data_IF_710472957821
#
_entry.id   IF_710472957821
#
_cell.length_a   1.000
_cell.length_b   1.000
_cell.length_c   1.000
_cell.angle_alpha   90.00
_cell.angle_beta   90.00
_cell.angle_gamma   90.00
#
_symmetry.space_group_name_H-M   'P 1'
#
loop_
_entity.id
_entity.type
_entity.pdbx_description
1 polymer ?
#
# COMPACT_ATOMS: atom_id res chain seq x y z
N UNK A 1 7.50 -7.42 -7.27
CA UNK A 1 6.84 -7.32 -6.19
C UNK A 1 7.41 -5.92 -5.67
N UNK A 2 6.96 -5.54 -4.40
CA UNK A 2 6.92 -4.55 -3.51
C UNK A 2 7.47 -5.05 -2.32
N UNK A 3 8.19 -4.46 -1.58
CA UNK A 3 8.21 -5.17 -0.07
C UNK A 3 8.31 -3.48 0.99
N UNK A 4 7.32 -3.41 2.03
CA UNK A 4 7.90 -2.65 3.17
C UNK A 4 8.01 -3.14 4.17
N UNK A 5 9.19 -2.55 4.65
CA UNK A 5 9.56 -2.95 6.04
C UNK A 5 8.90 -2.32 6.86
N UNK A 6 8.54 -3.35 8.20
CA UNK A 6 7.90 -2.49 9.20
C UNK A 6 8.30 -2.71 10.43
N UNK A 7 9.42 -2.11 10.93
CA UNK A 7 10.28 -2.51 12.34
C UNK A 7 9.07 -2.77 13.61
N UNK A 8 8.88 -3.78 14.09
CA UNK A 8 8.32 -3.91 15.69
C UNK A 8 8.61 -3.41 16.58
N UNK A 9 10.30 -2.28 16.51
CA UNK A 9 10.45 -2.10 17.90
C UNK A 9 10.10 -0.93 18.47
N UNK A 10 9.14 -0.59 17.67
CA UNK A 10 7.70 0.59 18.03
C UNK A 10 6.48 0.13 18.35
N UNK A 11 6.37 0.21 19.88
CA UNK A 11 5.09 -0.17 20.57
C UNK A 11 4.11 0.19 19.99
N UNK A 12 3.76 1.40 19.44
CA UNK A 12 2.59 1.57 18.49
C UNK A 12 2.32 1.10 17.39
N UNK A 13 3.54 0.12 17.00
CA UNK A 13 2.70 -0.09 14.78
C UNK A 13 2.69 -1.42 15.65
N UNK A 14 2.53 -2.47 16.26
CA UNK A 14 2.48 -3.57 15.85
C UNK A 14 0.96 -3.34 16.17
N UNK A 15 -0.15 -2.98 16.57
CA UNK A 15 -1.96 -3.22 16.56
C UNK A 15 -2.02 -2.57 14.65
N UNK A 16 -1.25 -1.47 14.49
CA UNK A 16 -1.41 -1.02 12.94
C UNK A 16 -1.02 -1.95 11.49
N UNK A 17 0.18 -2.35 11.70
CA UNK A 17 0.51 -3.16 11.12
C UNK A 17 -0.28 -4.66 10.98
N UNK A 18 -0.64 -5.18 11.64
CA UNK A 18 -1.37 -6.23 12.33
C UNK A 18 -2.74 -6.22 11.35
N UNK A 19 -3.27 -4.66 11.64
CA UNK A 19 -4.72 -4.03 10.70
C UNK A 19 -4.59 -4.00 9.24
N UNK A 20 -2.90 -3.56 8.43
CA UNK A 20 -2.72 -3.68 7.67
C UNK A 20 -2.23 -4.94 7.04
N UNK A 21 -1.69 -6.04 7.60
CA UNK A 21 -1.66 -7.41 6.86
C UNK A 21 -3.06 -7.92 6.88
N UNK A 22 -4.30 -7.74 7.89
CA UNK A 22 -5.43 -8.15 7.81
C UNK A 22 -6.14 -7.60 6.67
N UNK A 23 -6.49 -6.61 6.63
CA UNK A 23 -6.93 -5.77 5.33
C UNK A 23 -6.36 -6.14 4.25
N UNK A 24 -5.08 -5.85 3.95
CA UNK A 24 -5.07 -6.58 2.43
C UNK A 24 -5.16 -8.23 1.93
N UNK A 25 -4.68 -8.87 2.88
CA UNK A 25 -4.95 -10.13 3.18
C UNK A 25 -6.37 -10.60 2.51
N UNK A 26 -7.53 -10.06 3.45
CA UNK A 26 -8.68 -10.48 3.45
C UNK A 26 -9.56 -9.83 2.39
N UNK A 27 -9.39 -8.35 2.26
CA UNK A 27 -10.09 -7.86 1.13
C UNK A 27 -9.41 -7.83 -0.30
N UNK A 28 -10.03 -8.67 -1.27
CA UNK A 28 -8.86 -8.50 -2.66
C UNK A 28 -10.29 -7.86 -3.35
N UNK A 29 -9.98 -7.04 -4.17
CA UNK A 29 -10.61 -5.98 -4.68
C UNK A 29 -9.68 -5.35 -6.10
N UNK A 30 -10.21 -5.19 -7.35
CA UNK A 30 -9.59 -4.56 -8.18
C UNK A 30 -8.36 -3.30 -7.96
N UNK A 31 -9.39 -2.17 -6.77
CA UNK A 31 -8.55 -0.98 -6.69
C UNK A 31 -8.01 -0.88 -5.51
N UNK A 32 -7.98 -2.13 -4.96
CA UNK A 32 -7.02 -1.93 -3.78
C UNK A 32 -5.42 -2.96 -4.26
N UNK A 33 -4.50 -3.02 -3.69
CA UNK A 33 -2.91 -3.18 -3.94
C UNK A 33 -3.19 -4.76 -3.54
N UNK A 34 -2.76 -5.47 -4.18
CA UNK A 34 -3.02 -7.18 -3.95
C UNK A 34 -1.72 -7.37 -2.94
N UNK A 35 -2.09 -8.20 -2.01
CA UNK A 35 -1.28 -8.93 -0.88
C UNK A 35 -0.93 -10.27 -1.53
N UNK A 36 0.37 -10.18 -1.39
CA UNK A 36 1.34 -11.43 -1.61
C UNK A 36 1.62 -12.66 -0.65
N UNK A 37 2.45 -11.93 0.15
CA UNK A 37 3.06 -12.49 1.51
C UNK A 37 3.25 -11.98 2.55
N UNK A 38 3.41 -12.46 3.76
CA UNK A 38 4.09 -11.42 4.65
C UNK A 38 5.30 -12.25 5.76
N UNK A 39 6.35 -12.17 5.88
CA UNK A 39 6.96 -12.64 6.49
C UNK A 39 8.08 -11.79 7.97
N UNK A 40 8.26 -12.75 8.98
CA UNK A 40 8.95 -12.12 9.82
C UNK A 40 10.78 -12.43 10.00
N UNK A 41 11.32 -11.18 9.59
CA UNK A 41 12.39 -11.02 9.78
C UNK A 41 13.51 -10.29 10.44
N UNK A 42 14.18 -11.14 11.14
CA UNK A 42 14.25 -10.13 12.37
C UNK A 42 13.62 -9.51 13.37
N UNK A 43 13.67 -8.45 13.96
CA UNK A 43 12.40 -7.61 14.23
C UNK A 43 11.76 -6.69 13.41
N UNK A 44 11.74 -7.22 12.21
CA UNK A 44 10.73 -6.53 11.10
C UNK A 44 9.75 -7.35 10.73
N UNK A 45 8.70 -7.08 10.16
CA UNK A 45 7.76 -7.20 9.16
C UNK A 45 7.66 -7.12 8.00
N UNK A 46 8.15 -8.00 6.80
CA UNK A 46 7.96 -7.94 5.65
C UNK A 46 6.82 -7.83 4.72
N UNK A 47 6.49 -6.86 4.01
CA UNK A 47 4.81 -7.07 3.87
C UNK A 47 5.00 -6.97 2.08
N UNK A 48 5.17 -8.18 1.42
CA UNK A 48 4.85 -8.25 0.00
C UNK A 48 3.22 -8.35 -0.57
N UNK A 49 3.99 -6.89 -1.49
CA UNK A 49 2.53 -6.60 -2.08
C UNK A 49 2.87 -6.12 -4.06
N UNK A 50 1.96 -6.40 -4.38
CA UNK A 50 1.83 -6.27 -5.89
C UNK A 50 2.82 -4.57 -6.25
N UNK A 51 3.55 -4.72 -7.36
CA UNK A 51 4.29 -3.50 -7.73
C UNK A 51 3.44 -2.66 -8.56
N UNK A 52 2.93 -1.45 -8.15
CA UNK A 52 2.48 -0.32 -8.90
C UNK A 52 3.63 0.53 -9.94
N UNK A 53 4.23 0.17 -10.76
CA UNK A 53 4.58 0.89 -11.82
C UNK A 53 4.29 1.99 -12.00
N UNK A 54 3.24 2.87 -11.98
CA UNK A 54 3.06 3.98 -12.39
C UNK A 54 2.82 5.14 -10.96
N UNK A 55 3.55 4.80 -9.98
CA UNK A 55 3.85 6.12 -9.15
C UNK A 55 2.88 6.14 -8.56
N UNK A 56 2.89 7.11 -7.55
CA UNK A 56 1.92 7.75 -6.44
C UNK A 56 1.10 8.83 -6.84
N UNK A 57 -0.01 9.23 -6.52
CA UNK A 57 -1.00 9.78 -6.82
C UNK A 57 -0.11 11.37 -6.71
N UNK A 58 0.66 11.69 -5.55
CA UNK A 58 1.18 12.68 -5.42
C UNK A 58 2.02 12.84 -6.08
N UNK A 59 2.98 12.34 -6.95
CA UNK A 59 4.26 12.30 -8.04
C UNK A 59 3.26 13.28 -9.10
N UNK A 60 2.05 12.83 -9.42
CA UNK A 60 1.79 13.21 -10.41
C UNK A 60 0.94 14.62 -10.07
N UNK A 61 0.38 14.81 -9.18
CA UNK A 61 -0.42 16.21 -8.62
C UNK A 61 0.73 17.29 -8.80
N UNK A 62 2.07 16.86 -8.40
CA UNK A 62 3.07 17.62 -7.85
C UNK A 62 3.73 18.12 -9.34
N UNK A 63 3.74 17.66 -10.30
CA UNK A 63 4.31 17.67 -11.74
C UNK A 63 3.82 18.19 -13.05
N UNK A 64 2.13 17.79 -12.52
CA UNK A 64 1.08 18.33 -13.53
C UNK A 64 -0.18 18.43 -12.83
N UNK A 65 -0.98 19.06 -13.55
CA UNK A 65 -2.60 19.73 -13.65
C UNK A 65 -3.43 18.94 -13.78
N UNK A 66 -3.87 18.09 -13.31
CA UNK A 66 -5.00 16.72 -13.15
C UNK A 66 -6.40 17.79 -14.52
N UNK A 67 -7.01 17.25 -15.34
CA UNK A 67 -8.37 17.78 -15.84
C UNK A 67 -9.41 17.27 -15.07
N UNK A 68 -10.19 17.48 -14.93
CA UNK A 68 -11.49 17.37 -14.05
C UNK A 68 -11.91 15.95 -14.66
N UNK A 69 -11.66 15.53 -15.90
CA UNK A 69 -12.02 13.63 -16.09
C UNK A 69 -11.41 13.19 -15.30
N UNK A 70 -10.17 13.61 -15.48
CA UNK A 70 -9.06 12.42 -14.39
C UNK A 70 -9.18 12.47 -13.20
N UNK A 71 -9.38 13.29 -12.70
CA UNK A 71 -9.88 13.30 -10.97
C UNK A 71 -10.94 13.38 -10.85
N UNK A 72 -12.00 13.14 -11.84
CA UNK A 72 -13.53 12.11 -11.39
C UNK A 72 -13.31 10.48 -12.04
N UNK A 73 -12.17 10.58 -12.49
CA UNK A 73 -11.40 8.66 -12.74
C UNK A 73 -11.12 8.13 -11.51
N UNK A 74 -10.13 8.76 -10.87
CA UNK A 74 -9.34 8.37 -9.88
C UNK A 74 -10.30 8.53 -8.62
N UNK A 75 -11.12 9.13 -8.55
CA UNK A 75 -12.33 9.63 -7.46
C UNK A 75 -13.49 8.15 -7.79
N UNK A 76 -13.90 7.73 -8.92
CA UNK A 76 -14.63 7.06 -9.14
C UNK A 76 -14.04 5.49 -8.81
N UNK A 77 -12.89 5.35 -8.90
CA UNK A 77 -11.91 3.68 -8.47
C UNK A 77 -12.21 3.76 -6.83
#
# INVERSE_FOLDING_TARGET
VAIKKISLLQESRDEVCLNEIQVMRDMKNANLVNYVDSYLVDEEVWLVMEYMDGGSLYDVIRETHMAEGEIAAVSRE
#
